data_IF_648257084015
#
_entry.id   IF_648257084015
#
_cell.length_a   1.000
_cell.length_b   1.000
_cell.length_c   1.000
_cell.angle_alpha   90.00
_cell.angle_beta   90.00
_cell.angle_gamma   90.00
#
_symmetry.space_group_name_H-M   'P 1'
#
loop_
_entity.id
_entity.type
_entity.pdbx_description
1 polymer ?
#
# COMPACT_ATOMS: atom_id res chain seq x y z
N UNK A 1 30.63 30.51 -19.76
CA UNK A 1 31.28 29.67 -19.99
C UNK A 1 30.23 29.06 -20.03
N UNK A 2 30.46 28.32 -22.20
CA UNK A 2 29.71 27.19 -22.38
C UNK A 2 30.19 26.12 -22.27
N UNK A 3 29.20 25.21 -20.87
CA UNK A 3 29.41 23.87 -20.76
C UNK A 3 29.67 22.97 -21.62
N UNK A 4 29.63 23.21 -23.29
CA UNK A 4 29.95 22.30 -24.03
C UNK A 4 30.87 22.00 -24.61
N UNK A 5 31.28 20.54 -25.18
CA UNK A 5 32.29 19.89 -25.57
C UNK A 5 32.16 19.72 -27.23
N UNK A 6 32.81 20.05 -27.80
CA UNK A 6 32.68 19.48 -29.40
C UNK A 6 32.71 18.58 -29.71
N UNK A 7 32.56 17.26 -29.77
CA UNK A 7 32.52 15.98 -30.06
C UNK A 7 32.70 15.71 -31.47
N UNK A 8 34.08 15.91 -32.48
CA UNK A 8 34.61 15.59 -33.19
C UNK A 8 33.99 14.13 -33.94
N UNK A 9 33.45 13.92 -34.65
CA UNK A 9 33.08 12.68 -35.29
C UNK A 9 33.85 12.41 -36.24
N UNK A 10 35.13 11.16 -35.95
CA UNK A 10 35.85 10.65 -36.60
C UNK A 10 34.92 9.66 -37.36
N UNK A 11 35.20 9.83 -38.67
CA UNK A 11 34.75 9.62 -40.42
C UNK A 11 33.28 8.36 -40.25
N UNK A 12 31.90 9.06 -39.49
CA UNK A 12 30.89 8.38 -40.05
C UNK A 12 29.88 7.85 -38.86
N UNK A 13 30.06 8.36 -37.44
CA UNK A 13 29.62 7.38 -36.43
C UNK A 13 28.61 8.55 -36.13
N UNK A 14 26.85 8.47 -36.51
CA UNK A 14 26.04 9.01 -36.03
C UNK A 14 25.95 8.79 -34.41
N UNK A 15 25.72 9.99 -33.44
CA UNK A 15 25.43 10.05 -31.95
C UNK A 15 24.17 10.37 -32.01
N UNK A 16 23.16 9.58 -31.26
CA UNK A 16 21.91 9.52 -30.86
C UNK A 16 21.68 10.68 -29.82
N UNK A 17 20.76 11.60 -30.62
CA UNK A 17 20.58 13.00 -29.24
C UNK A 17 19.06 12.77 -29.72
N UNK A 18 18.69 13.65 -28.30
CA UNK A 18 17.15 14.08 -27.83
C UNK A 18 17.06 15.45 -28.14
N UNK A 19 16.29 16.25 -28.73
CA UNK A 19 16.20 17.68 -28.53
C UNK A 19 15.21 18.05 -28.08
N UNK A 20 15.71 18.61 -26.65
CA UNK A 20 14.63 19.00 -25.56
C UNK A 20 14.75 21.03 -25.24
N UNK A 21 13.61 21.46 -25.77
CA UNK A 21 14.03 23.34 -26.11
C UNK A 21 15.17 23.73 -26.44
N UNK A 22 15.45 23.15 -28.16
CA UNK A 22 16.55 23.72 -28.38
C UNK A 22 18.60 22.84 -28.02
N UNK A 23 17.93 22.34 -27.12
CA UNK A 23 19.35 21.76 -26.58
C UNK A 23 19.10 20.18 -26.40
N UNK A 24 20.53 19.65 -27.05
CA UNK A 24 20.79 17.85 -27.65
C UNK A 24 20.74 17.51 -26.35
N UNK A 25 20.39 16.67 -25.77
CA UNK A 25 20.70 15.01 -25.17
C UNK A 25 21.02 14.22 -25.56
N UNK A 26 22.27 13.67 -25.36
CA UNK A 26 22.84 12.15 -25.65
C UNK A 26 21.81 11.39 -25.32
N UNK A 27 21.40 10.27 -26.23
CA UNK A 27 20.85 9.10 -25.86
C UNK A 27 21.98 7.96 -25.31
N UNK A 28 22.03 8.08 -24.15
CA UNK A 28 23.51 6.60 -23.36
C UNK A 28 22.23 5.43 -23.41
N UNK A 29 22.88 4.02 -23.57
CA UNK A 29 22.70 3.02 -22.38
C UNK A 29 23.60 3.06 -21.27
N UNK A 30 22.96 3.13 -20.04
CA UNK A 30 23.72 2.90 -18.54
C UNK A 30 24.11 1.36 -18.64
N UNK A 31 25.32 1.41 -18.30
CA UNK A 31 25.98 0.40 -17.47
C UNK A 31 26.04 0.57 -16.18
N UNK A 32 26.27 -0.70 -15.23
CA UNK A 32 26.16 -0.42 -13.98
C UNK A 32 27.24 -1.94 -13.32
N UNK A 33 28.12 -1.38 -12.00
CA UNK A 33 28.59 -2.96 -11.86
C UNK A 33 29.69 -2.14 -10.50
N UNK A 34 30.54 -3.03 -9.35
CA UNK A 34 31.36 -3.00 -9.12
C UNK A 34 32.55 -2.50 -9.58
N UNK A 35 33.86 -2.07 -9.17
CA UNK A 35 34.72 -1.21 -9.86
C UNK A 35 35.65 -2.39 -10.62
N UNK A 36 35.71 -2.44 -11.90
CA UNK A 36 36.47 -2.64 -12.79
C UNK A 36 35.44 -4.15 -13.67
N UNK A 37 34.26 -3.47 -13.42
CA UNK A 37 33.34 -4.49 -14.16
C UNK A 37 31.88 -3.48 -15.01
N UNK A 38 31.24 -3.96 -16.05
CA UNK A 38 30.38 -2.79 -16.81
C UNK A 38 29.10 -3.78 -17.05
N UNK A 39 28.36 -3.64 -16.43
CA UNK A 39 26.82 -4.93 -17.15
C UNK A 39 25.58 -4.01 -17.46
N UNK A 40 25.76 -3.82 -18.58
CA UNK A 40 24.31 -3.43 -19.53
C UNK A 40 23.12 -3.69 -18.51
N UNK A 41 22.17 -2.48 -18.20
CA UNK A 41 21.06 -2.35 -17.76
C UNK A 41 19.61 -3.35 -18.58
N UNK A 42 19.73 -4.84 -18.18
CA UNK A 42 18.81 -5.43 -18.50
C UNK A 42 18.20 -6.25 -17.75
N UNK A 43 16.52 -6.07 -17.57
CA UNK A 43 15.84 -6.79 -16.69
C UNK A 43 15.92 -8.09 -16.84
N UNK A 44 15.91 -8.90 -18.28
CA UNK A 44 15.84 -10.09 -18.80
C UNK A 44 17.13 -11.13 -18.10
N UNK A 45 18.25 -10.52 -18.21
CA UNK A 45 19.40 -11.01 -18.05
C UNK A 45 19.65 -10.63 -16.16
N UNK A 46 18.92 -10.22 -15.52
CA UNK A 46 18.92 -10.14 -13.75
C UNK A 46 19.75 -8.89 -13.93
N UNK A 47 20.05 -8.35 -14.60
CA UNK A 47 20.78 -6.79 -14.39
C UNK A 47 20.36 -5.62 -14.38
N UNK A 48 18.81 -5.35 -13.37
CA UNK A 48 18.45 -4.51 -12.81
C UNK A 48 19.15 -3.06 -12.63
N UNK A 49 18.80 -1.49 -12.41
CA UNK A 49 19.31 -0.96 -11.58
C UNK A 49 18.83 -1.43 -10.07
N UNK A 50 20.00 -1.30 -9.27
CA UNK A 50 19.69 -1.65 -8.21
C UNK A 50 18.44 -0.26 -7.50
N UNK A 51 17.75 -1.33 -6.68
CA UNK A 51 16.86 -0.17 -5.81
C UNK A 51 17.15 -0.21 -4.11
N UNK A 52 16.98 0.80 -3.60
CA UNK A 52 17.63 0.95 -1.96
C UNK A 52 15.90 1.18 -1.85
N UNK A 53 15.16 0.11 -0.43
CA UNK A 53 14.44 1.03 0.14
C UNK A 53 14.92 2.01 1.77
N UNK A 54 14.94 3.13 1.67
CA UNK A 54 15.18 3.94 2.33
C UNK A 54 13.73 4.33 3.24
N UNK A 55 13.66 4.98 4.87
CA UNK A 55 12.91 5.14 5.66
C UNK A 55 12.63 6.81 4.86
N UNK A 56 11.67 6.71 5.07
CA UNK A 56 11.33 8.62 4.34
C UNK A 56 9.79 8.89 5.24
N UNK A 57 10.23 10.31 5.64
CA UNK A 57 9.22 10.81 6.46
C UNK A 57 7.97 11.35 5.81
N UNK A 58 8.31 11.54 4.15
CA UNK A 58 7.19 12.23 3.56
C UNK A 58 6.57 10.76 2.17
N UNK A 59 5.39 10.90 1.34
CA UNK A 59 5.09 9.86 0.35
C UNK A 59 4.85 8.56 1.33
N UNK A 60 5.06 8.15 2.44
CA UNK A 60 4.47 7.08 3.23
C UNK A 60 2.84 6.82 2.95
N UNK A 61 2.46 5.60 3.88
CA UNK A 61 1.24 5.30 4.15
C UNK A 61 0.80 6.54 4.90
N UNK A 62 -1.05 6.47 4.56
CA UNK A 62 -1.90 6.92 5.42
C UNK A 62 -2.39 6.22 6.30
N UNK A 63 -3.02 6.23 7.79
CA UNK A 63 -3.13 6.03 8.39
C UNK A 63 -4.66 5.99 9.12
N UNK A 64 -5.62 5.11 9.58
CA UNK A 64 -6.39 5.23 10.15
C UNK A 64 -6.23 4.17 11.85
N UNK A 65 -7.41 5.26 12.51
CA UNK A 65 -6.99 4.41 13.66
C UNK A 65 -8.77 4.87 14.97
N UNK A 66 -9.09 3.71 15.11
CA UNK A 66 -10.56 3.74 15.85
C UNK A 66 -10.38 2.73 17.19
N UNK A 67 -11.25 3.07 18.06
CA UNK A 67 -11.43 2.87 19.10
C UNK A 67 -12.67 2.06 18.33
N UNK A 68 -13.49 0.77 18.56
CA UNK A 68 -14.89 0.40 17.93
C UNK A 68 -16.13 0.69 19.34
N UNK A 69 -17.00 1.38 18.34
CA UNK A 69 -18.47 1.79 19.78
C UNK A 69 -18.78 0.50 19.66
N UNK A 70 -19.80 0.32 20.44
CA UNK A 70 -20.74 -0.37 20.58
C UNK A 70 -21.93 -0.09 19.63
N UNK A 71 -21.69 -0.10 18.24
CA UNK A 71 -22.40 0.01 17.37
C UNK A 71 -22.45 -1.08 15.67
N UNK A 72 -22.32 -1.06 15.02
CA UNK A 72 -22.08 -1.89 13.62
C UNK A 72 -22.31 -0.62 12.33
N UNK A 73 -21.90 0.60 13.19
CA UNK A 73 -22.18 1.59 12.03
C UNK A 73 -20.86 1.74 11.07
N UNK A 74 -20.51 1.87 9.79
CA UNK A 74 -19.37 1.40 9.15
C UNK A 74 -18.48 2.62 9.25
N UNK A 75 -17.13 2.49 9.05
CA UNK A 75 -16.08 3.29 9.01
C UNK A 75 -15.62 3.41 7.76
N UNK A 76 -15.45 4.34 7.44
CA UNK A 76 -14.70 4.75 5.57
C UNK A 76 -13.41 5.38 6.21
N UNK A 77 -12.05 4.22 6.09
CA UNK A 77 -11.22 4.30 6.01
C UNK A 77 -11.01 5.62 5.10
N UNK A 78 -10.73 5.09 3.59
CA UNK A 78 -10.51 6.34 2.72
C UNK A 78 -12.06 6.29 1.54
N UNK A 79 -12.79 7.58 1.24
CA UNK A 79 -13.70 7.44 0.84
C UNK A 79 -13.82 7.69 -0.92
N UNK A 80 -12.68 6.93 -1.22
CA UNK A 80 -12.06 6.72 -2.74
C UNK A 80 -11.33 5.65 -2.83
N UNK A 81 -11.08 5.12 -4.56
CA UNK A 81 -10.03 3.94 -4.77
C UNK A 81 -8.70 4.65 -4.11
N UNK A 82 -8.39 3.47 -3.69
CA UNK A 82 -6.73 3.40 -3.03
C UNK A 82 -6.01 1.84 -2.15
N UNK A 83 -5.14 2.07 -2.09
CA UNK A 83 -4.69 0.02 -1.49
C UNK A 83 -4.48 0.15 -0.44
N UNK A 84 -4.82 -1.12 0.42
CA UNK A 84 -4.75 -1.21 1.66
C UNK A 84 -3.28 -2.30 1.81
N UNK A 85 -2.57 -1.73 2.88
CA UNK A 85 -1.26 -2.58 3.01
C UNK A 85 -1.11 -3.24 4.72
N UNK A 86 -1.82 -2.45 5.68
CA UNK A 86 -2.27 -3.50 6.67
C UNK A 86 -3.38 -3.09 7.58
N UNK A 87 -3.90 -3.99 8.07
CA UNK A 87 -4.59 -4.55 8.98
C UNK A 87 -3.90 -3.99 10.12
N UNK A 88 -4.17 -3.38 11.27
CA UNK A 88 -3.86 -4.18 13.00
C UNK A 88 -5.02 -4.11 13.57
N UNK A 89 -5.43 -5.17 14.80
CA UNK A 89 -6.65 -5.09 15.62
C UNK A 89 -6.34 -5.68 17.20
N UNK A 90 -6.21 -5.12 17.61
CA UNK A 90 -6.32 -5.84 19.10
C UNK A 90 -7.51 -5.56 20.05
N UNK A 91 -8.02 -6.44 20.64
CA UNK A 91 -9.22 -6.75 21.85
C UNK A 91 -8.40 -7.12 23.35
N UNK A 92 -9.24 -6.38 24.48
CA UNK A 92 -9.56 -6.46 25.35
C UNK A 92 -10.46 -7.31 26.02
N UNK A 93 -11.46 -7.97 25.25
CA UNK A 93 -12.77 -8.31 25.63
C UNK A 93 -12.74 -9.87 25.38
N UNK A 94 -13.17 -10.59 26.90
CA UNK A 94 -13.52 -12.05 26.27
C UNK A 94 -14.32 -12.75 25.35
N UNK A 95 -14.73 -11.77 24.46
CA UNK A 95 -15.64 -12.02 23.02
C UNK A 95 -14.70 -11.98 21.63
N UNK A 96 -14.64 -12.34 20.54
CA UNK A 96 -14.14 -12.52 19.59
C UNK A 96 -15.18 -11.19 18.60
N UNK A 97 -14.58 -10.57 17.83
CA UNK A 97 -15.06 -10.19 16.75
C UNK A 97 -14.45 -9.99 15.10
N UNK A 98 -15.05 -9.89 14.50
CA UNK A 98 -14.56 -9.49 13.03
C UNK A 98 -14.25 -8.49 12.08
N UNK A 99 -13.32 -8.04 11.85
CA UNK A 99 -13.71 -7.17 11.00
C UNK A 99 -14.03 -7.28 9.35
N UNK A 100 -15.09 -6.86 8.53
CA UNK A 100 -15.47 -6.97 7.80
C UNK A 100 -15.36 -5.63 6.71
N UNK A 101 -14.21 -6.29 6.13
CA UNK A 101 -13.47 -5.04 4.81
C UNK A 101 -14.64 -4.87 3.53
N UNK A 102 -14.69 -3.47 3.06
CA UNK A 102 -15.71 -3.80 1.82
C UNK A 102 -15.08 -2.46 0.86
N UNK A 103 -15.02 -2.87 -0.32
CA UNK A 103 -14.80 -2.03 -1.30
C UNK A 103 -15.47 -1.01 -1.70
N UNK A 104 -15.96 -0.27 -0.94
CA UNK A 104 -17.85 0.54 -1.04
C UNK A 104 -16.75 1.78 -0.45
N UNK A 105 -17.77 3.16 -0.56
CA UNK A 105 -18.11 4.95 0.03
C UNK A 105 -18.65 4.26 1.60
N UNK A 106 -19.24 3.25 1.71
CA UNK A 106 -20.31 3.06 2.89
C UNK A 106 -20.59 1.77 2.83
N UNK A 107 -20.99 0.67 3.80
CA UNK A 107 -21.06 0.03 4.26
C UNK A 107 -22.77 -0.26 5.22
N UNK A 108 -23.45 -1.55 5.10
CA UNK A 108 -24.14 -1.53 6.63
C UNK A 108 -24.07 -3.12 6.76
N UNK A 109 -24.35 -2.95 8.06
CA UNK A 109 -24.13 -4.57 8.27
C UNK A 109 -25.19 -5.84 8.32
N UNK A 110 -25.18 -6.71 7.82
CA UNK A 110 -25.66 -7.39 7.26
C UNK A 110 -26.00 -7.36 6.16
N UNK A 111 -25.57 -6.43 4.94
CA UNK A 111 -26.04 -6.44 3.76
C UNK A 111 -24.70 -6.21 3.12
N UNK A 112 -24.57 -6.64 1.58
CA UNK A 112 -23.48 -6.55 0.95
C UNK A 112 -22.79 -7.80 1.20
N UNK A 113 -21.47 -7.42 0.16
CA UNK A 113 -20.38 -8.97 0.59
C UNK A 113 -18.88 -8.43 1.25
N UNK A 114 -18.41 -8.50 2.32
CA UNK A 114 -17.06 -8.16 2.26
C UNK A 114 -16.26 -8.56 1.53
N UNK A 115 -15.16 -7.56 0.74
CA UNK A 115 -14.49 -8.25 0.07
C UNK A 115 -13.42 -8.92 0.88
N UNK A 116 -13.36 -9.26 2.49
CA UNK A 116 -12.31 -9.37 2.98
C UNK A 116 -12.59 -9.75 4.83
N UNK A 117 -12.78 -10.36 5.36
CA UNK A 117 -12.78 -10.75 6.84
C UNK A 117 -11.44 -11.20 7.71
N UNK A 118 -11.35 -10.52 8.46
CA UNK A 118 -10.38 -11.05 9.94
C UNK A 118 -10.85 -10.91 10.90
N UNK A 119 -10.81 -12.31 11.67
CA UNK A 119 -10.75 -12.12 12.56
C UNK A 119 -10.07 -11.77 13.92
N UNK A 120 -10.69 -10.96 14.90
CA UNK A 120 -9.70 -10.69 16.01
C UNK A 120 -9.86 -11.45 17.54
N UNK A 121 -8.39 -12.38 18.10
CA UNK A 121 -9.23 -13.16 18.45
C UNK A 121 -9.73 -12.32 20.22
N UNK A 122 -10.01 -13.26 20.73
CA UNK A 122 -11.08 -13.36 22.31
C UNK A 122 -9.83 -13.30 23.19
N UNK A 123 -9.62 -12.40 24.32
CA UNK A 123 -8.54 -12.50 24.78
C UNK A 123 -8.84 -11.24 26.46
N UNK A 124 -9.27 -11.69 27.53
CA UNK A 124 -9.14 -10.69 28.84
C UNK A 124 -7.91 -9.95 29.10
N UNK A 125 -6.81 -10.77 28.80
CA UNK A 125 -5.25 -9.92 28.66
C UNK A 125 -4.45 -9.40 27.60
N UNK A 126 -5.40 -9.41 26.82
CA UNK A 126 -5.02 -8.67 25.12
C UNK A 126 -4.14 -9.70 24.55
N UNK A 127 -5.33 -9.95 23.27
CA UNK A 127 -5.20 -10.18 21.94
C UNK A 127 -4.68 -9.41 20.99
N UNK A 128 -4.65 -10.10 19.68
CA UNK A 128 -4.80 -8.96 18.30
C UNK A 128 -4.50 -10.03 17.25
N UNK A 129 -4.56 -9.15 16.35
CA UNK A 129 -4.10 -9.74 14.40
C UNK A 129 -3.36 -8.31 13.72
N UNK A 130 -2.42 -8.85 13.07
CA UNK A 130 -1.46 -8.12 12.40
C UNK A 130 -1.78 -8.97 10.74
N UNK A 131 -2.24 -8.11 10.08
CA UNK A 131 -2.13 -8.81 9.04
C UNK A 131 -1.99 -7.28 7.90
N UNK A 132 -0.59 -8.14 6.89
CA UNK A 132 0.08 -7.13 5.88
C UNK A 132 0.51 -8.03 4.72
N UNK A 133 0.31 -7.00 3.84
CA UNK A 133 0.99 -7.54 2.08
C UNK A 133 1.71 -5.84 2.01
N UNK A 134 2.67 -6.70 1.33
CA UNK A 134 3.84 -5.49 0.51
C UNK A 134 3.25 -5.19 -0.47
N UNK A 135 2.92 -5.32 -1.30
CA UNK A 135 2.32 -4.86 -2.67
C UNK A 135 1.14 -4.14 -2.66
N UNK A 136 0.33 -4.19 -1.26
CA UNK A 136 -1.08 -3.25 -1.13
C UNK A 136 -2.08 -4.58 -2.33
N UNK A 137 -3.18 -4.55 -1.21
CA UNK A 137 -4.50 -5.08 -2.04
C UNK A 137 -5.32 -3.85 -2.60
N UNK A 138 -5.45 -3.74 -4.25
CA UNK A 138 -6.80 -2.26 -4.53
C UNK A 138 -7.58 -2.88 -4.14
N UNK A 139 -8.54 -1.49 -3.76
CA UNK A 139 -9.32 -1.32 -3.55
C UNK A 139 -10.26 -0.27 -4.97
N UNK A 140 -11.53 -0.27 -5.43
CA UNK A 140 -11.92 0.66 -6.61
C UNK A 140 -12.55 1.70 -6.39
N UNK A 141 -13.41 1.47 -5.23
CA UNK A 141 -14.10 2.33 -4.72
C UNK A 141 -14.08 2.69 -4.08
N UNK A 142 -13.70 2.29 -2.83
CA UNK A 142 -13.18 2.90 -1.50
C UNK A 142 -13.07 1.80 -0.63
N UNK A 143 -11.98 1.98 1.31
CA UNK A 143 -12.18 1.59 1.77
C UNK A 143 -12.50 1.95 2.87
N UNK A 144 -13.86 1.12 3.28
CA UNK A 144 -14.76 1.02 4.39
C UNK A 144 -14.94 -0.50 5.16
N UNK A 145 -14.72 -0.34 6.51
CA UNK A 145 -15.42 -1.39 7.23
C UNK A 145 -16.45 -1.59 8.65
N UNK A 146 -16.55 -2.76 8.85
CA UNK A 146 -17.74 -2.80 10.05
C UNK A 146 -16.80 -3.94 10.69
N UNK A 147 -17.02 -3.86 12.25
CA UNK A 147 -16.63 -5.07 13.15
C UNK A 147 -18.07 -5.58 13.89
N UNK A 148 -18.03 -6.81 14.03
CA UNK A 148 -19.28 -7.46 13.97
C UNK A 148 -18.43 -8.75 15.03
N UNK A 149 -19.58 -9.19 16.11
CA UNK A 149 -19.12 -10.26 16.58
C UNK A 149 -19.46 -11.73 16.21
N UNK A 150 -20.22 -12.09 14.75
CA UNK A 150 -20.32 -13.15 13.65
C UNK A 150 -19.64 -12.93 12.63
N UNK A 151 -18.99 -14.09 12.28
CA UNK A 151 -18.61 -14.30 11.00
C UNK A 151 -19.37 -14.31 9.70
N UNK A 152 -20.48 -14.47 9.85
CA UNK A 152 -21.28 -14.29 8.76
C UNK A 152 -21.53 -13.15 8.22
N UNK A 153 -21.50 -12.99 6.84
CA UNK A 153 -21.89 -11.80 6.42
C UNK A 153 -22.91 -11.07 6.66
N UNK A 154 -23.96 -11.73 6.97
CA UNK A 154 -25.10 -11.57 7.49
C UNK A 154 -25.66 -10.82 8.68
N UNK A 155 -24.42 -11.08 9.76
CA UNK A 155 -24.36 -11.27 10.83
C UNK A 155 -24.77 -9.45 11.09
N UNK A 156 -25.10 -9.23 12.04
CA UNK A 156 -25.17 -7.38 12.49
C UNK A 156 -25.21 -7.41 14.18
N UNK A 157 -24.44 -8.21 14.78
CA UNK A 157 -24.10 -8.22 16.30
C UNK A 157 -23.20 -7.20 17.07
N UNK A 158 -23.34 -6.01 17.60
CA UNK A 158 -22.76 -5.16 18.00
C UNK A 158 -20.96 -6.14 18.81
N UNK A 159 -20.05 -5.36 18.25
CA UNK A 159 -18.42 -5.49 19.65
C UNK A 159 -19.09 -4.66 20.44
N UNK A 160 -18.80 -5.37 21.90
CA UNK A 160 -18.10 -4.42 23.35
C UNK A 160 -17.67 -3.55 23.01
N UNK A 161 -18.05 -1.82 23.23
CA UNK A 161 -17.46 -1.01 23.65
C UNK A 161 -16.38 -0.53 24.23
N UNK A 162 -15.27 -0.55 22.86
CA UNK A 162 -14.01 0.21 23.31
C UNK A 162 -13.11 -0.72 23.76
N UNK A 163 -13.44 -1.72 23.70
CA UNK A 163 -12.36 -3.39 24.05
C UNK A 163 -11.65 -3.25 22.76
N UNK A 164 -11.68 -2.83 21.34
CA UNK A 164 -11.44 -3.24 20.20
C UNK A 164 -10.42 -1.98 19.59
N UNK A 165 -9.60 -2.26 19.28
CA UNK A 165 -8.63 -0.83 18.59
C UNK A 165 -8.21 -1.33 16.99
N UNK A 166 -8.75 -0.83 16.30
CA UNK A 166 -8.46 -1.34 14.70
C UNK A 166 -7.89 0.09 14.33
N UNK A 167 -6.39 -0.52 13.75
CA UNK A 167 -5.70 0.70 12.83
C UNK A 167 -5.66 -0.63 11.25
N UNK A 168 -5.59 0.53 10.01
CA UNK A 168 -5.57 0.24 8.79
C UNK A 168 -4.51 1.66 8.14
N UNK A 169 -3.46 0.52 7.34
CA UNK A 169 -2.94 1.77 7.02
C UNK A 169 -2.72 1.45 4.93
N UNK A 170 -3.08 2.71 4.56
CA UNK A 170 -3.35 2.78 3.17
C UNK A 170 -2.51 3.83 2.41
N UNK A 171 -3.32 3.99 1.02
CA UNK A 171 -2.56 5.14 0.05
C UNK A 171 -3.66 5.76 -0.60
#
# INVERSE_FOLDING_TARGET
MSDNFDVTPGSGKTVATDDVGGVHFQRVKGVWGPDGTANDIDTAAGKPLPVQSLPQTSGGLSRSRTLIPNNTTAIVVKSGAGQLYKVRATNNSATIAYIKIYDATSATAGSGTPVDTIMIPASTSGAGVVDTTDLGVAFSTGITYIVTTGIADNDTGAPAANAYVVSFYYK
#
